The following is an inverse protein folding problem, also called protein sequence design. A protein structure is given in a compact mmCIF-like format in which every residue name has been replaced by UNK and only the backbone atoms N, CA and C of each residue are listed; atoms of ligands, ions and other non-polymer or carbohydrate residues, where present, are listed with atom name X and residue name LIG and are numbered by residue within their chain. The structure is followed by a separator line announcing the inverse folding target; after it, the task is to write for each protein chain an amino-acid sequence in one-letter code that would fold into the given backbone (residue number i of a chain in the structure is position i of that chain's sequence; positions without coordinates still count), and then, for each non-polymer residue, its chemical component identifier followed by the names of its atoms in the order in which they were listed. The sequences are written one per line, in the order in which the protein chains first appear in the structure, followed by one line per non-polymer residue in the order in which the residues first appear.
data_IF_418350174516
#
_entry.id   IF_418350174516
#
_cell.length_a   1.000
_cell.length_b   1.000
_cell.length_c   1.000
_cell.angle_alpha   90.00
_cell.angle_beta   90.00
_cell.angle_gamma   90.00
#
_symmetry.space_group_name_H-M   'P 1'
#
loop_
_entity.id
_entity.type
_entity.pdbx_description
1 polymer ?
#
# COMPACT_ATOMS: atom_id res chain seq x y z
N UNK A 1 48.74 -4.34 -39.43
CA UNK A 1 48.01 -4.45 -38.10
C UNK A 1 46.98 -3.37 -37.57
N UNK A 2 45.85 -4.09 -37.45
CA UNK A 2 44.82 -3.39 -37.29
C UNK A 2 44.76 -2.28 -35.56
N UNK A 3 44.72 -1.22 -35.58
CA UNK A 3 44.32 -0.30 -34.73
C UNK A 3 42.50 -0.83 -33.77
N UNK A 4 42.61 -1.43 -33.71
CA UNK A 4 41.60 -1.93 -32.63
C UNK A 4 41.28 -1.15 -31.55
N UNK A 5 39.91 -0.28 -31.89
CA UNK A 5 39.51 1.01 -31.24
C UNK A 5 38.67 0.12 -29.79
N UNK A 6 39.27 0.45 -28.58
CA UNK A 6 38.89 0.63 -27.57
C UNK A 6 37.84 1.48 -27.44
N UNK A 7 36.88 1.38 -27.78
CA UNK A 7 35.65 2.63 -27.48
C UNK A 7 34.67 1.22 -27.26
N UNK A 8 33.51 2.11 -25.76
CA UNK A 8 32.48 1.74 -25.16
C UNK A 8 32.58 0.43 -24.74
N UNK A 9 33.27 0.57 -23.81
CA UNK A 9 33.25 -0.96 -22.48
C UNK A 9 33.03 0.27 -21.10
N UNK A 10 32.77 1.32 -21.02
CA UNK A 10 32.50 2.72 -20.07
C UNK A 10 31.27 2.15 -19.87
N UNK A 11 30.58 0.99 -20.14
CA UNK A 11 28.96 0.52 -19.42
C UNK A 11 29.17 0.33 -18.00
N UNK A 12 29.95 1.76 -17.39
CA UNK A 12 29.47 1.87 -15.63
C UNK A 12 28.18 1.47 -15.87
N UNK A 13 27.54 0.89 -14.95
CA UNK A 13 26.34 0.30 -14.79
C UNK A 13 26.03 1.49 -13.50
N UNK A 14 25.67 2.48 -13.77
CA UNK A 14 24.90 3.09 -12.75
C UNK A 14 23.39 2.01 -12.52
N UNK A 15 23.73 1.30 -11.43
CA UNK A 15 22.60 0.47 -10.50
C UNK A 15 22.30 2.22 -10.37
N UNK A 16 21.39 3.34 -10.51
CA UNK A 16 21.09 4.06 -10.12
C UNK A 16 20.33 3.32 -8.98
N UNK A 17 20.57 3.44 -7.39
CA UNK A 17 20.19 3.22 -6.58
C UNK A 17 18.43 3.52 -6.45
N UNK A 18 17.74 3.32 -7.13
CA UNK A 18 15.80 3.92 -7.10
C UNK A 18 15.90 4.32 -5.93
N UNK A 19 16.29 5.43 -5.38
CA UNK A 19 16.04 6.22 -4.58
C UNK A 19 14.13 5.91 -4.92
N UNK A 20 13.43 5.58 -3.83
CA UNK A 20 11.97 5.37 -3.74
C UNK A 20 11.75 7.27 -3.77
N UNK A 21 11.20 7.23 -5.20
CA UNK A 21 10.90 8.80 -5.36
C UNK A 21 10.33 9.13 -3.99
N UNK A 22 10.87 10.10 -3.32
CA UNK A 22 10.07 10.82 -2.10
C UNK A 22 9.08 11.73 -2.48
N UNK A 23 7.92 11.45 -1.73
CA UNK A 23 7.14 12.10 -1.52
C UNK A 23 6.73 12.89 -1.28
N UNK A 24 5.68 13.85 -2.03
CA UNK A 24 5.68 15.43 -1.52
C UNK A 24 3.93 15.50 -1.43
N UNK A 25 3.90 16.66 -0.78
CA UNK A 25 2.15 16.86 0.10
C UNK A 25 1.21 16.82 -1.37
N UNK A 26 2.09 17.58 -2.67
CA UNK A 26 1.29 17.39 -3.93
C UNK A 26 1.04 15.88 -4.51
N UNK A 27 1.83 15.02 -4.05
CA UNK A 27 1.43 13.89 -4.57
C UNK A 27 0.12 13.18 -3.87
N UNK A 28 0.36 13.40 -2.75
CA UNK A 28 -0.72 12.65 -1.84
C UNK A 28 -2.13 13.39 -1.94
N UNK A 29 -2.16 14.46 -2.57
CA UNK A 29 -2.99 15.51 -2.58
C UNK A 29 -4.92 14.26 -3.46
N UNK A 30 -5.75 14.67 -2.97
CA UNK A 30 -6.94 14.09 -3.72
C UNK A 30 -7.61 12.80 -2.69
N UNK A 31 -8.52 12.15 -3.76
CA UNK A 31 -8.89 10.90 -2.83
C UNK A 31 -8.19 9.34 -3.22
N UNK A 32 -8.22 8.63 -2.43
CA UNK A 32 -7.81 7.56 -2.66
C UNK A 32 -8.56 6.58 -2.13
N UNK A 33 -8.87 5.72 -3.11
CA UNK A 33 -9.83 4.24 -2.86
C UNK A 33 -9.17 3.02 -2.57
N UNK A 34 -9.03 2.71 -1.84
CA UNK A 34 -8.85 1.17 -1.14
C UNK A 34 -8.69 -0.41 -2.75
N UNK A 35 -7.89 -0.81 -3.23
CA UNK A 35 -7.75 -1.33 -4.17
C UNK A 35 -7.25 -2.39 -3.70
N UNK A 36 -6.56 -2.87 -2.89
CA UNK A 36 -6.19 -4.18 -1.94
C UNK A 36 -5.28 -4.04 -0.69
N UNK A 37 -5.53 -5.00 -0.13
CA UNK A 37 -5.56 -5.29 1.52
C UNK A 37 -4.22 -6.51 1.30
N UNK A 38 -2.94 -6.27 1.35
CA UNK A 38 -2.14 -7.27 1.70
C UNK A 38 -1.47 -7.69 3.06
N UNK A 39 -2.46 -8.77 3.72
CA UNK A 39 -1.81 -9.61 4.87
C UNK A 39 -1.06 -10.97 5.11
N UNK A 40 -0.64 -11.33 3.50
CA UNK A 40 0.47 -12.21 3.28
C UNK A 40 1.28 -12.46 4.44
N UNK A 41 1.76 -11.44 5.26
CA UNK A 41 2.92 -11.98 6.33
C UNK A 41 2.33 -12.25 7.87
N UNK A 42 0.96 -11.71 7.68
CA UNK A 42 0.47 -11.55 9.33
C UNK A 42 -0.58 -12.64 9.09
N UNK A 43 -1.28 -12.37 8.14
CA UNK A 43 -2.91 -13.60 8.11
C UNK A 43 -2.14 -14.95 6.90
N UNK A 44 -1.75 -14.67 6.13
CA UNK A 44 -1.05 -15.13 4.94
C UNK A 44 -2.48 -15.14 3.70
N UNK A 45 -3.40 -13.91 3.96
CA UNK A 45 -4.40 -13.33 2.52
C UNK A 45 -3.85 -12.26 2.24
N UNK A 46 -4.54 -11.67 0.92
CA UNK A 46 -4.30 -10.97 0.11
C UNK A 46 -5.57 -10.75 -0.77
N UNK A 47 -6.44 -9.60 -0.34
CA UNK A 47 -8.01 -9.19 -0.70
C UNK A 47 -7.10 -8.26 -2.21
N UNK A 48 -8.07 -9.36 -3.18
CA UNK A 48 -7.84 -7.86 -4.59
C UNK A 48 -8.86 -6.79 -4.43
N UNK A 49 -9.37 -5.88 -4.07
CA UNK A 49 -10.36 -5.07 -4.26
C UNK A 49 -11.09 -4.66 -5.54
N UNK A 50 -9.90 -5.06 -6.58
CA UNK A 50 -10.59 -4.70 -8.44
C UNK A 50 -11.13 -6.25 -8.32
N UNK A 51 -10.32 -7.33 -8.75
CA UNK A 51 -11.19 -8.34 -8.86
C UNK A 51 -12.60 -8.55 -8.09
N UNK A 52 -12.14 -8.49 -6.89
CA UNK A 52 -13.27 -8.54 -5.84
C UNK A 52 -12.76 -9.91 -5.40
N UNK A 53 -11.36 -10.66 -5.47
CA UNK A 53 -11.31 -11.70 -5.44
C UNK A 53 -10.43 -11.86 -4.12
N UNK A 54 -9.66 -13.24 -3.56
CA UNK A 54 -8.96 -13.35 -2.16
C UNK A 54 -7.67 -14.26 -2.85
N UNK A 55 -6.74 -14.05 -2.57
CA UNK A 55 -5.16 -14.92 -2.64
C UNK A 55 -4.93 -15.35 -1.19
N UNK A 56 -4.80 -16.95 -0.72
CA UNK A 56 -4.29 -17.04 0.08
C UNK A 56 -2.39 -17.38 -0.28
N UNK A 57 -1.67 -17.47 0.87
CA UNK A 57 -0.41 -17.99 1.12
C UNK A 57 0.12 -19.48 0.36
N UNK A 58 0.98 -19.99 0.24
CA UNK A 58 1.44 -21.40 0.01
C UNK A 58 1.33 -22.08 1.05
N UNK A 59 1.44 -21.36 2.31
CA UNK A 59 1.47 -22.39 3.57
C UNK A 59 0.05 -22.90 3.57
N UNK A 60 -0.59 -21.49 3.24
CA UNK A 60 -2.58 -21.96 3.55
C UNK A 60 -3.03 -22.89 2.43
N UNK A 61 -2.17 -22.92 1.18
CA UNK A 61 -2.84 -23.65 0.32
C UNK A 61 -2.29 -25.11 0.27
N UNK A 62 -1.05 -25.49 0.96
CA UNK A 62 -0.59 -27.02 1.12
C UNK A 62 -1.29 -27.34 2.06
N UNK A 63 -1.75 -27.07 3.19
CA UNK A 63 -2.50 -27.32 4.62
C UNK A 63 -4.12 -27.32 4.17
N UNK A 64 -4.37 -26.84 3.47
CA UNK A 64 -6.54 -26.59 2.91
C UNK A 64 -6.57 -27.31 2.05
N UNK A 65 -7.47 -28.06 1.72
CA UNK A 65 -8.45 -28.66 0.80
C UNK A 65 -8.84 -27.27 -0.07
N UNK A 66 -8.80 -27.62 -1.55
CA UNK A 66 -8.88 -26.76 -2.17
C UNK A 66 -10.41 -26.21 -2.36
N UNK A 67 -11.41 -27.28 -1.89
CA UNK A 67 -12.81 -27.14 -1.74
C UNK A 67 -13.52 -25.90 -0.48
N UNK A 68 -12.52 -26.15 0.74
CA UNK A 68 -12.32 -25.07 2.33
C UNK A 68 -12.36 -24.13 1.38
N UNK A 69 -11.06 -23.70 0.80
CA UNK A 69 -10.77 -22.36 0.35
C UNK A 69 -11.99 -21.73 -0.68
N UNK A 70 -12.32 -22.14 -1.04
CA UNK A 70 -13.67 -21.95 -2.30
C UNK A 70 -14.33 -21.20 -1.40
N UNK A 71 -15.00 -22.34 -0.41
CA UNK A 71 -15.48 -21.78 0.68
C UNK A 71 -15.65 -20.75 1.68
N UNK A 72 -14.29 -20.66 2.45
CA UNK A 72 -13.60 -19.75 2.93
C UNK A 72 -13.96 -18.06 1.64
N UNK A 73 -13.54 -17.74 0.49
CA UNK A 73 -13.49 -16.95 -0.08
C UNK A 73 -15.27 -16.50 -0.25
N UNK A 74 -16.12 -17.39 -0.37
CA UNK A 74 -17.54 -17.08 -0.45
C UNK A 74 -17.89 -16.49 1.23
N UNK A 75 -17.67 -16.97 2.34
CA UNK A 75 -17.41 -16.37 3.35
C UNK A 75 -17.18 -15.16 3.22
N UNK A 76 -16.37 -14.38 2.63
CA UNK A 76 -14.88 -13.59 2.80
C UNK A 76 -15.98 -12.53 1.78
N UNK A 77 -16.33 -13.14 0.83
CA UNK A 77 -17.18 -11.69 -0.36
C UNK A 77 -17.82 -10.49 0.91
N UNK A 78 -18.62 -10.41 1.46
CA UNK A 78 -19.58 -9.86 2.49
C UNK A 78 -17.95 -8.16 2.49
N UNK A 79 -17.25 -8.74 3.50
CA UNK A 79 -15.72 -8.07 3.74
C UNK A 79 -15.12 -7.33 2.26
N UNK A 80 -15.04 -7.92 1.39
CA UNK A 80 -14.32 -7.60 0.58
C UNK A 80 -15.64 -6.01 -0.25
N UNK A 81 -16.45 -6.28 0.14
CA UNK A 81 -17.86 -5.37 -0.20
C UNK A 81 -17.62 -4.46 0.90
N UNK A 82 -17.73 -4.71 1.93
CA UNK A 82 -17.09 -3.36 2.83
C UNK A 82 -15.63 -2.66 2.97
N UNK A 83 -14.81 -3.48 2.04
CA UNK A 83 -13.30 -2.65 2.24
C UNK A 83 -12.76 -1.74 1.34
N UNK A 84 -14.21 -1.95 -0.12
CA UNK A 84 -14.38 -1.28 -1.54
C UNK A 84 -14.81 0.01 -0.94
N UNK A 85 -15.64 0.14 -0.11
CA UNK A 85 -16.23 1.63 0.45
C UNK A 85 -15.39 2.47 1.41
N UNK A 86 -14.14 1.45 1.77
CA UNK A 86 -12.68 2.51 2.19
C UNK A 86 -12.29 3.33 1.35
N UNK A 87 -12.02 4.73 1.59
CA UNK A 87 -11.05 6.02 1.00
C UNK A 87 -10.48 6.66 1.89
N UNK A 88 -9.46 7.34 1.93
CA UNK A 88 -8.86 8.16 2.25
C UNK A 88 -9.10 9.30 1.44
N UNK A 89 -9.25 11.24 1.89
CA UNK A 89 -9.45 12.24 1.47
C UNK A 89 -8.68 13.09 1.76
N UNK A 90 -6.79 13.78 0.83
CA UNK A 90 -6.21 14.20 1.59
C UNK A 90 -6.33 16.16 0.81
N UNK A 91 -6.53 16.91 1.69
CA UNK A 91 -6.85 18.23 1.37
C UNK A 91 -6.27 19.20 1.89
N UNK A 92 -4.88 19.82 1.24
CA UNK A 92 -3.67 20.67 2.37
C UNK A 92 -3.24 19.45 3.17
N UNK A 93 -3.19 19.91 4.76
CA UNK A 93 -2.37 18.42 5.45
C UNK A 93 -3.63 18.32 5.67
N UNK A 94 -5.27 17.74 5.65
CA UNK A 94 -5.84 17.42 6.13
C UNK A 94 -6.05 16.04 5.41
N UNK A 95 -6.44 15.02 6.65
CA UNK A 95 -6.79 13.58 5.92
C UNK A 95 -7.79 13.04 6.48
N UNK A 96 -8.47 12.28 5.75
CA UNK A 96 -9.91 12.30 6.14
C UNK A 96 -10.47 10.72 5.54
N UNK A 97 -10.33 9.78 6.72
CA UNK A 97 -10.45 8.59 6.06
C UNK A 97 -12.01 8.18 6.18
N UNK A 98 -12.30 7.17 5.41
CA UNK A 98 -14.06 6.73 5.83
C UNK A 98 -13.71 5.21 5.34
N UNK A 99 -14.28 4.47 6.46
CA UNK A 99 -14.47 3.94 6.85
C UNK A 99 -16.18 2.85 7.17
N UNK A 100 -16.69 1.98 6.09
CA UNK A 100 -17.56 1.68 6.55
C UNK A 100 -18.11 1.75 7.89
N UNK A 101 -19.50 2.71 8.43
CA UNK A 101 -19.70 3.23 9.94
C UNK A 101 -18.75 3.99 10.89
N UNK A 102 -17.64 4.61 10.12
CA UNK A 102 -17.18 5.25 10.59
C UNK A 102 -16.32 6.54 9.88
N UNK A 103 -16.16 7.74 10.64
CA UNK A 103 -15.33 8.95 10.01
C UNK A 103 -14.03 9.17 10.81
N UNK A 104 -12.91 9.08 10.33
CA UNK A 104 -12.25 9.38 10.85
C UNK A 104 -11.28 10.53 10.21
N UNK A 105 -11.59 11.73 11.46
CA UNK A 105 -10.19 12.90 10.62
C UNK A 105 -8.97 13.43 11.40
N UNK A 106 -7.93 14.08 10.57
CA UNK A 106 -7.10 13.96 11.60
C UNK A 106 -6.02 15.00 10.27
N UNK A 107 -5.24 15.65 11.33
CA UNK A 107 -3.79 16.27 9.94
C UNK A 107 -2.54 15.50 10.15
N UNK A 108 -2.62 15.46 8.94
CA UNK A 108 -0.67 14.84 8.51
C UNK A 108 -0.19 15.26 8.75
N UNK A 109 1.55 14.87 8.55
CA UNK A 109 2.81 15.91 8.17
C UNK A 109 3.65 14.05 7.88
N UNK A 110 4.20 15.00 6.31
CA UNK A 110 4.82 13.49 6.03
C UNK A 110 6.66 14.05 6.80
N UNK A 111 6.93 12.72 7.41
CA UNK A 111 8.78 13.34 7.67
C UNK A 111 8.98 11.78 7.44
N UNK A 112 10.56 11.98 6.96
CA UNK A 112 11.21 10.86 7.24
C UNK A 112 11.93 10.45 8.04
N UNK A 113 12.00 9.04 8.44
CA UNK A 113 12.47 8.73 9.74
C UNK A 113 13.00 7.27 9.09
N UNK A 114 14.22 7.05 9.89
CA UNK A 114 15.00 5.37 9.75
C UNK A 114 14.99 4.65 7.64
N UNK A 115 15.26 6.35 7.07
CA UNK A 115 15.47 6.39 5.65
C UNK A 115 14.24 5.90 5.27
N UNK A 116 13.09 5.97 5.57
CA UNK A 116 11.55 5.40 5.31
C UNK A 116 10.97 6.64 5.31
N UNK A 117 10.04 6.99 5.03
CA UNK A 117 8.80 8.26 4.70
C UNK A 117 7.66 7.77 5.50
N UNK A 118 7.68 8.08 6.41
CA UNK A 118 6.02 7.62 7.10
C UNK A 118 5.14 9.12 7.12
N UNK A 119 3.81 8.88 7.57
CA UNK A 119 2.68 9.98 7.65
C UNK A 119 2.86 10.00 8.97
N UNK A 120 2.99 10.97 10.04
CA UNK A 120 2.67 11.37 11.20
C UNK A 120 1.18 12.09 11.18
N UNK A 121 0.22 11.08 12.03
CA UNK A 121 -1.39 11.53 12.04
C UNK A 121 -1.64 12.04 13.01
N UNK A 122 -2.48 13.14 13.67
CA UNK A 122 -2.80 13.70 14.44
C UNK A 122 -4.33 13.77 14.51
N UNK A 123 -5.26 12.39 14.85
CA UNK A 123 -6.62 12.26 14.74
C UNK A 123 -7.01 13.53 15.45
N UNK A 124 -8.55 14.30 16.01
CA UNK A 124 -9.19 14.90 16.10
C UNK A 124 -9.77 14.71 17.59
N UNK A 125 -9.43 13.46 18.39
CA UNK A 125 -9.73 12.86 19.53
C UNK A 125 -7.67 13.23 19.90
N UNK A 126 -7.33 13.39 19.41
CA UNK A 126 -5.43 14.07 19.97
C UNK A 126 -4.71 12.08 20.01
N UNK A 127 -5.25 11.35 19.46
CA UNK A 127 -4.42 10.16 19.08
C UNK A 127 -3.85 10.34 17.67
N UNK A 128 -2.49 9.58 17.91
CA UNK A 128 -1.52 10.02 17.34
C UNK A 128 -0.71 8.27 16.57
N UNK A 129 -0.70 8.71 14.74
CA UNK A 129 -0.02 7.46 14.58
C UNK A 129 0.78 7.82 13.58
N UNK A 130 1.70 6.57 13.35
CA UNK A 130 2.70 6.59 12.45
C UNK A 130 2.62 5.50 11.16
N UNK A 131 2.47 5.95 10.21
CA UNK A 131 2.46 4.74 9.67
C UNK A 131 3.88 5.24 7.81
N UNK A 132 4.41 4.07 7.71
CA UNK A 132 5.05 4.07 6.56
C UNK A 132 4.61 4.26 5.30
N UNK A 133 4.58 4.78 4.22
CA UNK A 133 4.26 5.25 3.02
C UNK A 133 5.38 5.53 1.87
N UNK A 134 4.65 4.81 0.66
CA UNK A 134 5.27 5.15 -0.65
C UNK A 134 4.70 4.90 -1.59
N UNK A 135 5.08 5.53 -2.77
CA UNK A 135 4.09 5.27 -4.09
C UNK A 135 5.10 4.27 -4.67
N UNK A 136 4.38 3.16 -5.46
CA UNK A 136 4.89 2.14 -6.56
C UNK A 136 3.61 1.79 -7.37
N UNK A 137 4.13 2.36 -8.48
CA UNK A 137 3.19 1.92 -9.72
C UNK A 137 1.70 2.73 -9.74
N UNK A 138 2.07 3.80 -9.29
CA UNK A 138 0.74 5.24 -9.31
C UNK A 138 -0.21 4.52 -8.58
N UNK A 139 -0.16 3.93 -7.26
CA UNK A 139 -0.55 3.45 -6.15
C UNK A 139 -0.05 3.59 -5.11
N UNK A 140 -0.40 4.30 -4.10
CA UNK A 140 -0.16 5.03 -2.73
C UNK A 140 -0.48 3.39 -1.78
N UNK A 141 0.80 2.89 -1.09
CA UNK A 141 1.16 2.33 -0.33
C UNK A 141 1.14 2.60 1.32
N UNK A 142 0.33 2.69 2.23
CA UNK A 142 0.36 2.18 3.62
C UNK A 142 0.69 1.04 4.54
N UNK A 143 1.88 0.89 4.99
CA UNK A 143 2.40 -0.13 5.94
C UNK A 143 1.85 0.26 7.27
N UNK A 144 0.66 -0.73 7.65
CA UNK A 144 0.65 -0.71 9.42
C UNK A 144 1.07 -1.76 10.24
N UNK A 145 2.14 -2.12 9.66
CA UNK A 145 3.45 -3.33 10.04
C UNK A 145 2.57 -4.45 10.80
N UNK A 146 1.63 -5.13 11.80
CA UNK A 146 1.08 -5.94 12.34
C UNK A 146 -0.50 -6.12 11.50
N UNK A 147 -1.00 -4.49 11.13
CA UNK A 147 -2.18 -4.68 10.86
C UNK A 147 -2.66 -4.83 9.17
N UNK A 148 -1.11 -4.85 8.35
CA UNK A 148 -1.33 -4.87 6.99
C UNK A 148 -0.60 -3.93 6.07
N UNK A 149 -0.71 -4.25 4.74
CA UNK A 149 -0.28 -3.21 3.98
C UNK A 149 -1.41 -2.50 3.48
N UNK A 150 -2.02 -1.60 3.07
CA UNK A 150 -3.41 -0.90 2.79
C UNK A 150 -3.03 -0.42 0.91
N UNK A 151 -3.28 -0.51 -0.26
CA UNK A 151 -2.80 -0.38 -1.13
C UNK A 151 -4.18 0.31 -2.01
N UNK A 152 -3.58 2.06 -2.25
CA UNK A 152 -4.69 2.66 -2.63
C UNK A 152 -4.38 3.17 -3.70
N UNK A 153 -5.72 3.38 -4.89
CA UNK A 153 -5.80 3.99 -6.29
C UNK A 153 -6.19 5.50 -6.31
N UNK A 154 -5.28 6.44 -6.70
CA UNK A 154 -5.99 7.86 -6.54
C UNK A 154 -7.64 7.46 -7.71
N UNK A 155 -8.56 8.33 -7.18
CA UNK A 155 -9.82 8.20 -7.71
C UNK A 155 -10.00 9.31 -8.78
#
# INVERSE_FOLDING_TARGET
MKKLIYLCLAFCMTTTISFAQKLTDKDLQGTWNVVALDLLETEGIYFDLIKGDVEFSEAIKSQTPAEALEQAKVSIAPTITMLKEMKMIITGNNIQQYIPGEEVTGVYTLVNENEKQKLKIIYSDDTEDFVEVYMKEGKLYIDLEQDGLFIYKKG
#
